data_IF_821066718960
#
_entry.id   IF_821066718960
#
_cell.length_a   1.000
_cell.length_b   1.000
_cell.length_c   1.000
_cell.angle_alpha   90.00
_cell.angle_beta   90.00
_cell.angle_gamma   90.00
#
_symmetry.space_group_name_H-M   'P 1'
#
loop_
_entity.id
_entity.type
_entity.pdbx_description
1 polymer ?
#
# COMPACT_ATOMS: atom_id res chain seq x y z
N UNK A 1 35.64 -4.16 19.31
CA UNK A 1 34.68 -4.51 17.92
C UNK A 1 33.23 -3.79 18.08
N UNK A 2 32.85 -2.69 17.72
CA UNK A 2 31.86 -1.45 17.79
C UNK A 2 31.09 -2.35 16.99
N UNK A 3 29.76 -2.77 17.36
CA UNK A 3 28.40 -3.03 16.78
C UNK A 3 27.69 -1.76 16.40
N UNK A 4 27.84 -1.78 15.10
CA UNK A 4 27.02 0.02 14.64
C UNK A 4 24.85 -0.89 15.04
N UNK A 5 24.93 -0.08 15.81
CA UNK A 5 23.51 -0.02 16.29
C UNK A 5 22.62 0.68 14.93
N UNK A 6 21.22 -0.46 14.76
CA UNK A 6 20.68 0.39 13.06
C UNK A 6 20.28 1.76 13.60
N UNK A 7 20.67 2.83 13.30
CA UNK A 7 19.88 4.42 13.38
C UNK A 7 18.21 3.60 12.89
N UNK A 8 17.89 3.97 13.85
CA UNK A 8 16.13 4.25 13.99
C UNK A 8 16.07 5.41 13.43
N UNK A 9 16.24 5.36 12.32
CA UNK A 9 15.54 6.62 11.02
C UNK A 9 13.58 6.88 11.32
N UNK A 10 13.96 8.11 12.38
CA UNK A 10 13.09 8.62 12.54
C UNK A 10 12.13 9.11 11.35
N UNK A 11 11.16 8.16 10.72
CA UNK A 11 9.86 8.74 10.00
C UNK A 11 9.13 9.04 10.37
N UNK A 12 8.81 10.41 10.11
CA UNK A 12 7.27 10.72 10.32
C UNK A 12 6.29 10.27 9.79
N UNK A 13 5.11 9.81 10.00
CA UNK A 13 3.75 9.79 9.29
C UNK A 13 3.47 10.08 8.24
N UNK A 14 4.11 11.57 8.16
CA UNK A 14 3.77 12.18 6.83
C UNK A 14 4.47 12.02 5.95
N UNK A 15 6.36 11.51 6.07
CA UNK A 15 6.77 10.61 5.09
C UNK A 15 6.14 9.65 4.43
N UNK A 16 5.95 8.97 5.51
CA UNK A 16 5.41 7.62 5.17
C UNK A 16 3.92 7.91 3.90
N UNK A 17 2.90 8.46 4.58
CA UNK A 17 2.25 9.02 3.66
C UNK A 17 2.29 9.70 2.01
N UNK A 18 3.14 10.15 1.97
CA UNK A 18 3.73 11.12 0.76
C UNK A 18 4.64 9.71 -0.44
N UNK A 19 5.18 8.83 0.31
CA UNK A 19 6.08 8.13 -0.06
C UNK A 19 4.75 6.92 -0.43
N UNK A 20 4.14 5.94 0.17
CA UNK A 20 3.16 5.46 -0.44
C UNK A 20 2.13 5.78 -1.17
N UNK A 21 1.43 6.91 -1.09
CA UNK A 21 0.84 7.59 -2.80
C UNK A 21 1.44 7.67 -3.84
N UNK A 22 2.57 8.14 -4.05
CA UNK A 22 3.50 8.20 -5.02
C UNK A 22 3.76 6.49 -5.44
N UNK A 23 4.08 5.80 -4.29
CA UNK A 23 4.33 4.46 -5.15
C UNK A 23 2.93 3.23 -5.66
N UNK A 24 1.93 3.69 -4.60
CA UNK A 24 0.68 3.29 -5.13
C UNK A 24 0.09 3.18 -6.69
N UNK A 25 0.37 4.77 -6.81
CA UNK A 25 0.04 5.02 -7.93
C UNK A 25 1.07 4.60 -9.57
N UNK A 26 2.01 4.54 -9.15
CA UNK A 26 3.25 4.01 -9.66
C UNK A 26 3.19 2.66 -9.92
N UNK A 27 2.75 1.69 -8.91
CA UNK A 27 2.24 0.48 -8.89
C UNK A 27 1.11 -0.11 -9.37
N UNK A 28 0.46 0.93 -9.89
CA UNK A 28 -0.87 1.04 -10.16
C UNK A 28 -0.63 0.96 -11.84
N UNK A 29 -0.02 1.84 -12.27
CA UNK A 29 -0.05 2.02 -13.50
C UNK A 29 1.06 1.14 -14.16
N UNK A 30 2.08 0.56 -13.37
CA UNK A 30 3.00 -0.45 -14.36
C UNK A 30 2.88 -1.40 -14.13
N UNK A 31 1.98 -1.97 -12.75
CA UNK A 31 2.03 -3.54 -12.04
C UNK A 31 0.81 -3.76 -11.67
N UNK A 32 0.09 -3.15 -12.16
CA UNK A 32 -1.87 -3.16 -11.37
C UNK A 32 -1.50 -4.30 -11.26
N UNK A 33 -1.15 -6.03 -11.13
CA UNK A 33 -0.88 -7.45 -10.90
C UNK A 33 -0.41 -7.31 -9.48
N UNK A 34 0.27 -5.95 -9.07
CA UNK A 34 1.10 -6.35 -7.51
C UNK A 34 0.46 -5.62 -6.59
N UNK A 35 -1.15 -4.88 -7.09
CA UNK A 35 -1.28 -3.58 -6.43
C UNK A 35 -2.81 -4.32 -4.78
N UNK A 36 -2.98 -5.60 -5.14
CA UNK A 36 -3.18 -6.34 -4.11
C UNK A 36 -2.54 -6.25 -3.12
N UNK A 37 -0.71 -6.53 -3.04
CA UNK A 37 -0.19 -6.31 -2.09
C UNK A 37 0.03 -4.93 -0.96
N UNK A 38 -0.44 -3.86 -1.73
CA UNK A 38 -0.93 -2.76 -0.27
C UNK A 38 -2.09 -2.50 0.68
N UNK A 39 -2.83 -4.36 0.20
CA UNK A 39 -4.21 -4.41 1.34
C UNK A 39 -3.80 -5.41 1.89
N UNK A 40 -4.42 -5.67 2.96
CA UNK A 40 -4.83 -6.60 4.09
C UNK A 40 -6.10 -7.44 3.65
N UNK A 41 -6.19 -8.54 3.86
CA UNK A 41 -7.66 -9.82 3.39
C UNK A 41 -8.10 -9.07 4.01
N UNK A 42 -8.40 -8.00 4.89
CA UNK A 42 -10.13 -7.37 5.74
C UNK A 42 -9.85 -6.21 5.07
N UNK A 43 -9.01 -5.98 3.52
CA UNK A 43 -9.94 -4.82 3.38
C UNK A 43 -10.21 -4.57 2.48
N UNK A 44 -11.08 -3.58 2.29
CA UNK A 44 -12.54 -3.26 1.28
C UNK A 44 -12.28 -2.97 0.27
N UNK A 45 -12.31 -2.85 -1.11
CA UNK A 45 -12.44 -2.05 -2.34
C UNK A 45 -13.78 -1.77 -3.09
N UNK A 46 -13.88 -0.42 -3.46
CA UNK A 46 -15.00 0.15 -3.45
C UNK A 46 -14.46 0.94 -5.01
N UNK A 47 -15.21 0.95 -6.06
CA UNK A 47 -14.61 1.38 -6.96
C UNK A 47 -15.97 1.62 -7.95
N UNK A 48 -16.32 2.87 -7.62
CA UNK A 48 -17.15 3.63 -8.94
C UNK A 48 -18.90 3.04 -8.63
N UNK A 49 -18.97 2.11 -8.19
CA UNK A 49 -20.25 1.45 -7.59
C UNK A 49 -20.70 1.21 -5.77
N UNK A 50 -21.05 1.71 -6.09
CA UNK A 50 -21.53 2.14 -4.25
C UNK A 50 -22.41 0.22 -4.25
N UNK A 51 -22.63 -0.21 -5.02
CA UNK A 51 -23.22 -1.82 -4.88
C UNK A 51 -22.37 -2.90 -4.92
N UNK A 52 -21.34 -2.63 -5.55
CA UNK A 52 -20.25 -3.61 -5.64
C UNK A 52 -19.67 -3.35 -4.62
N UNK A 53 -19.51 -3.30 -3.76
CA UNK A 53 -18.41 -3.73 -2.32
C UNK A 53 -18.24 -5.22 -2.58
N UNK A 54 -16.81 -5.32 -2.99
CA UNK A 54 -16.28 -6.67 -2.79
C UNK A 54 -15.11 -6.76 -1.76
N UNK A 55 -14.96 -7.63 -0.60
CA UNK A 55 -14.19 -7.77 -0.06
C UNK A 55 -13.04 -8.93 -0.51
N UNK A 56 -11.60 -8.47 -0.18
CA UNK A 56 -11.23 -9.76 -0.36
C UNK A 56 -10.05 -9.01 -1.24
N UNK A 57 -8.45 -9.51 -1.40
CA UNK A 57 -7.71 -9.16 -2.13
C UNK A 57 -7.70 -9.63 -3.42
N UNK A 58 -8.56 -10.56 -4.04
CA UNK A 58 -8.89 -11.28 -4.87
C UNK A 58 -9.51 -10.08 -5.92
N UNK A 59 -10.32 -9.20 -5.59
CA UNK A 59 -11.04 -7.95 -6.22
C UNK A 59 -10.55 -7.12 -6.48
N UNK A 60 -8.97 -6.95 -6.14
CA UNK A 60 -8.12 -6.16 -5.96
C UNK A 60 -7.03 -5.88 -7.27
N UNK A 61 -6.48 -5.39 -8.22
CA UNK A 61 -5.88 -6.40 -9.05
C UNK A 61 -4.41 -6.26 -8.60
#
# INVERSE_FOLDING_TARGET
MATSSPSTTNVTPQQIGKAFVVQYYRLLHEHPESLHRFFSASSTFMHDDLTKTVTGIEAIA
#
